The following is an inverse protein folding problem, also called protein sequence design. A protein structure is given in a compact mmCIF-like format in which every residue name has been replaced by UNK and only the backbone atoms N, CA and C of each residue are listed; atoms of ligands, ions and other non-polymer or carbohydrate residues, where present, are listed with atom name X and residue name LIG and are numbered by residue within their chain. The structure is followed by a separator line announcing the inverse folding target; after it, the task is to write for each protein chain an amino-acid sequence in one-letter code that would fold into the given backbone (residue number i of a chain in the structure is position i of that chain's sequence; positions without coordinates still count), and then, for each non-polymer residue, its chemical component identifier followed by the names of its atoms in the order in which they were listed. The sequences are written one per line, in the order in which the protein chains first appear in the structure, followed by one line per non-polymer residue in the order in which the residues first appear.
data_IF_036625008961
#
_entry.id   IF_036625008961
#
_cell.length_a   1.000
_cell.length_b   1.000
_cell.length_c   1.000
_cell.angle_alpha   90.00
_cell.angle_beta   90.00
_cell.angle_gamma   90.00
#
_symmetry.space_group_name_H-M   'P 1'
#
loop_
_entity.id
_entity.type
_entity.pdbx_description
1 polymer ?
#
# COMPACT_ATOMS: atom_id res chain seq x y z
N UNK A 1 24.37 -0.08 2.85
CA UNK A 1 24.77 -1.69 2.73
C UNK A 1 26.51 -1.24 2.74
N UNK A 2 27.15 -0.48 1.97
CA UNK A 2 28.50 -0.97 2.11
C UNK A 2 29.51 -0.74 3.23
N UNK A 3 29.04 0.75 3.42
CA UNK A 3 29.79 1.29 5.04
C UNK A 3 29.70 0.59 5.93
N UNK A 4 28.40 0.16 6.57
CA UNK A 4 28.05 -1.03 7.65
C UNK A 4 28.97 -2.29 7.70
N UNK A 5 28.93 -2.94 6.45
CA UNK A 5 30.12 -4.09 6.34
C UNK A 5 31.35 -3.60 6.76
N UNK A 6 31.90 -2.34 6.02
CA UNK A 6 33.27 -2.00 6.15
C UNK A 6 33.22 -1.62 7.78
N UNK A 7 32.72 -1.38 8.37
CA UNK A 7 32.39 -0.12 9.47
C UNK A 7 32.89 -2.05 10.64
N UNK A 8 32.22 -2.84 10.54
CA UNK A 8 32.30 -4.29 11.35
C UNK A 8 33.55 -4.60 11.00
N UNK A 9 33.76 -4.94 10.17
CA UNK A 9 35.11 -5.67 9.44
C UNK A 9 36.24 -4.58 10.19
N UNK A 10 36.17 -3.21 9.71
CA UNK A 10 37.17 -2.32 10.51
C UNK A 10 37.59 -2.93 11.57
N UNK A 11 36.47 -2.97 12.43
CA UNK A 11 36.78 -2.66 13.86
C UNK A 11 36.87 -4.10 13.92
N UNK A 12 36.49 -5.61 13.34
CA UNK A 12 37.38 -6.39 14.13
C UNK A 12 38.58 -6.44 13.65
N UNK A 13 39.05 -5.85 12.57
CA UNK A 13 40.69 -6.26 12.49
C UNK A 13 41.14 -4.71 13.85
N UNK A 14 40.41 -4.08 13.82
CA UNK A 14 41.70 -2.88 14.82
C UNK A 14 41.36 -3.26 15.66
N UNK A 15 40.38 -3.88 16.53
CA UNK A 15 40.29 -4.83 18.28
C UNK A 15 41.18 -6.26 18.21
N UNK A 16 41.04 -6.90 17.09
CA UNK A 16 41.29 -8.21 17.22
C UNK A 16 40.01 -8.96 17.31
N UNK A 17 38.84 -8.50 17.94
CA UNK A 17 37.91 -9.21 18.13
C UNK A 17 36.89 -9.65 17.28
N UNK A 18 36.97 -11.49 16.82
CA UNK A 18 36.80 -11.90 15.66
C UNK A 18 34.48 -11.56 15.84
N UNK A 19 34.51 -11.39 17.25
CA UNK A 19 32.62 -11.28 17.31
C UNK A 19 32.07 -10.20 16.55
N UNK A 20 32.93 -8.98 15.70
CA UNK A 20 32.36 -8.93 14.73
C UNK A 20 32.58 -8.87 13.64
N UNK A 21 33.53 -10.15 13.15
CA UNK A 21 33.45 -10.55 11.99
C UNK A 21 32.49 -11.66 11.87
N UNK A 22 32.13 -12.24 12.86
CA UNK A 22 30.99 -13.19 12.94
C UNK A 22 29.78 -12.53 12.72
N UNK A 23 29.65 -11.19 13.43
CA UNK A 23 28.52 -10.37 13.38
C UNK A 23 28.34 -10.20 11.78
N UNK A 24 29.31 -9.88 10.86
CA UNK A 24 28.65 -9.67 9.86
C UNK A 24 28.82 -11.07 8.78
N UNK A 25 29.27 -12.45 9.47
CA UNK A 25 28.81 -13.15 8.57
C UNK A 25 27.83 -13.77 8.32
N UNK A 26 26.75 -13.30 9.65
CA UNK A 26 25.66 -14.00 10.09
C UNK A 26 24.40 -12.96 9.89
N UNK A 27 24.92 -11.82 9.54
CA UNK A 27 23.83 -10.94 8.69
C UNK A 27 24.32 -10.60 7.15
N UNK A 28 25.39 -11.46 6.64
CA UNK A 28 25.86 -11.12 5.34
C UNK A 28 24.26 -11.76 4.07
N UNK A 29 23.71 -13.03 4.25
CA UNK A 29 23.06 -12.97 3.68
C UNK A 29 21.76 -12.54 3.43
N UNK A 30 21.14 -11.59 4.82
CA UNK A 30 20.15 -10.36 4.48
C UNK A 30 20.58 -9.05 3.98
N UNK A 31 21.93 -8.82 4.30
CA UNK A 31 22.30 -7.94 3.11
C UNK A 31 22.61 -8.43 2.00
N UNK A 32 22.53 -9.32 1.38
CA UNK A 32 22.51 -9.87 0.05
C UNK A 32 21.28 -9.49 -0.54
N UNK A 33 20.70 -10.17 -0.11
CA UNK A 33 18.67 -9.80 0.12
C UNK A 33 18.63 -8.78 -0.45
N UNK A 34 18.66 -7.92 0.40
CA UNK A 34 18.58 -6.29 0.61
C UNK A 34 19.40 -5.93 -0.79
N UNK A 35 20.80 -6.22 -1.03
CA UNK A 35 21.28 -5.60 -1.87
C UNK A 35 20.94 -6.20 -3.50
N UNK A 36 19.94 -7.37 -3.65
CA UNK A 36 19.74 -7.82 -4.89
C UNK A 36 18.11 -6.70 -4.90
N UNK A 37 17.26 -6.61 -4.26
CA UNK A 37 15.78 -6.08 -4.38
C UNK A 37 16.37 -4.85 -4.42
N UNK A 38 17.44 -4.01 -3.84
CA UNK A 38 17.57 -2.59 -5.01
C UNK A 38 18.04 -2.50 -5.97
N UNK A 39 19.04 -4.04 -6.60
CA UNK A 39 19.00 -3.64 -7.77
C UNK A 39 18.16 -4.14 -8.66
N UNK A 40 17.09 -5.16 -8.44
CA UNK A 40 15.50 -5.66 -9.42
C UNK A 40 14.88 -4.15 -9.36
N UNK A 41 14.99 -3.14 -8.39
CA UNK A 41 14.12 -1.93 -8.22
C UNK A 41 14.44 -1.28 -9.05
N UNK A 42 15.94 -0.68 -9.09
CA UNK A 42 16.28 0.04 -10.34
C UNK A 42 15.50 -0.38 -12.06
N UNK A 43 15.87 -1.39 -12.66
CA UNK A 43 15.38 -2.10 -13.46
C UNK A 43 13.20 -2.10 -13.37
N UNK A 44 13.03 -2.23 -12.36
CA UNK A 44 11.43 -2.25 -12.21
C UNK A 44 11.19 -0.91 -12.63
N UNK A 45 11.63 0.43 -12.01
CA UNK A 45 11.92 1.60 -12.23
C UNK A 45 11.65 2.41 -13.35
N UNK A 46 13.00 1.54 -14.16
CA UNK A 46 13.28 1.91 -15.50
C UNK A 46 12.31 1.52 -16.54
N UNK A 47 12.15 0.45 -16.41
CA UNK A 47 10.60 -0.22 -17.03
C UNK A 47 8.93 0.37 -16.78
N UNK A 48 8.99 0.73 -15.45
CA UNK A 48 7.46 1.25 -15.46
C UNK A 48 7.18 -0.28 -15.00
N UNK A 49 7.76 -1.24 -14.50
CA UNK A 49 6.64 -2.34 -14.10
C UNK A 49 6.67 -2.30 -12.86
N UNK A 50 5.12 -2.93 -12.27
CA UNK A 50 4.66 -3.06 -10.84
C UNK A 50 5.44 -2.95 -10.01
N UNK A 51 5.83 -2.57 -8.57
CA UNK A 51 6.16 -2.96 -7.45
C UNK A 51 5.37 -4.20 -6.61
N UNK A 52 5.62 -4.46 -5.40
CA UNK A 52 4.50 -4.89 -4.41
C UNK A 52 4.01 -4.11 -3.67
N UNK A 53 4.55 -2.55 -3.44
CA UNK A 53 3.79 -1.82 -2.59
C UNK A 53 3.00 -1.10 -3.75
N UNK A 54 2.83 -1.49 -5.02
CA UNK A 54 1.89 -1.26 -5.45
C UNK A 54 0.81 -1.87 -5.70
N UNK A 55 0.49 -2.91 -4.61
CA UNK A 55 -0.80 -3.68 -4.50
C UNK A 55 -2.27 -3.31 -4.94
N UNK A 56 -2.41 -1.61 -3.05
CA UNK A 56 -3.28 -0.84 -3.05
C UNK A 56 -3.85 -0.20 -4.46
N UNK A 57 -2.73 0.30 -4.98
CA UNK A 57 -3.48 1.05 -6.32
C UNK A 57 -3.66 -0.07 -7.43
N UNK A 58 -3.13 -0.96 -7.60
CA UNK A 58 -3.74 -2.34 -8.19
C UNK A 58 -5.10 -2.60 -8.09
N UNK A 59 -5.20 -2.74 -7.28
CA UNK A 59 -6.80 -3.61 -6.36
C UNK A 59 -7.48 -2.42 -6.90
N UNK A 60 -7.54 -1.08 -6.86
CA UNK A 60 -8.22 -0.03 -7.07
C UNK A 60 -8.15 0.25 -8.63
N UNK A 61 -6.98 -0.17 -9.13
CA UNK A 61 -6.91 -0.08 -10.67
C UNK A 61 -8.07 -1.60 -11.66
N UNK A 62 -7.62 -2.81 -10.89
CA UNK A 62 -8.75 -3.69 -10.85
C UNK A 62 -10.52 -3.34 -10.85
N UNK A 63 -10.38 -2.89 -9.40
CA UNK A 63 -12.28 -2.30 -9.14
C UNK A 63 -12.45 -1.39 -10.32
N UNK A 64 -11.49 -0.47 -10.62
CA UNK A 64 -12.43 0.33 -11.66
C UNK A 64 -12.31 -0.05 -12.91
N UNK A 65 -11.65 -0.91 -13.68
CA UNK A 65 -11.68 -1.98 -14.70
C UNK A 65 -12.84 -2.72 -14.70
N UNK A 66 -13.23 -3.29 -13.78
CA UNK A 66 -14.01 -4.18 -13.62
C UNK A 66 -15.72 -3.35 -13.74
N UNK A 67 -15.52 -2.35 -13.47
CA UNK A 67 -17.19 -1.52 -14.07
C UNK A 67 -17.02 -0.77 -15.43
N UNK A 68 -15.69 -0.27 -15.51
CA UNK A 68 -16.05 0.78 -16.57
C UNK A 68 -14.38 1.24 -16.99
N UNK A 69 -13.52 0.28 -17.68
CA UNK A 69 -12.22 0.43 -18.26
C UNK A 69 -11.83 1.68 -18.33
N UNK A 70 -12.69 2.49 -18.98
CA UNK A 70 -12.19 4.16 -19.75
C UNK A 70 -13.12 4.85 -18.49
N UNK A 71 -13.36 4.98 -17.10
CA UNK A 71 -13.28 5.86 -16.13
C UNK A 71 -12.10 6.86 -16.25
N UNK A 72 -12.32 8.29 -16.21
CA UNK A 72 -11.38 9.39 -16.33
C UNK A 72 -11.36 9.32 -14.72
N UNK A 73 -10.45 9.69 -14.29
CA UNK A 73 -9.52 9.88 -13.22
C UNK A 73 -9.95 11.50 -12.74
N UNK A 74 -10.16 12.13 -11.32
CA UNK A 74 -10.64 13.29 -10.88
C UNK A 74 -9.32 13.89 -10.09
N UNK A 75 -8.65 15.00 -10.31
CA UNK A 75 -7.53 14.83 -9.32
C UNK A 75 -7.68 15.48 -7.93
N UNK A 76 -8.14 14.37 -6.78
CA UNK A 76 -8.56 14.92 -5.73
C UNK A 76 -7.52 15.90 -5.10
N UNK A 77 -6.22 15.78 -5.05
CA UNK A 77 -4.98 15.94 -4.24
C UNK A 77 -3.91 15.53 -4.52
N UNK A 78 -2.78 16.20 -4.22
CA UNK A 78 -1.40 16.17 -5.26
C UNK A 78 -1.15 14.68 -5.22
N UNK A 79 -0.55 14.58 -6.70
CA UNK A 79 -0.84 13.19 -7.02
C UNK A 79 -1.57 11.96 -6.60
N UNK A 80 -2.93 12.27 -6.26
CA UNK A 80 -4.24 11.36 -5.88
C UNK A 80 -5.37 11.42 -7.20
N UNK A 81 -5.35 10.21 -7.72
CA UNK A 81 -6.46 9.88 -8.87
C UNK A 81 -7.57 9.34 -7.84
N UNK A 82 -9.03 10.04 -8.14
CA UNK A 82 -10.21 9.63 -7.56
C UNK A 82 -11.09 9.36 -8.88
N UNK A 83 -11.32 7.97 -8.31
CA UNK A 83 -12.88 7.51 -9.21
C UNK A 83 -13.88 7.27 -8.55
N UNK A 84 -15.01 7.35 -9.71
CA UNK A 84 -16.59 7.15 -8.98
C UNK A 84 -17.03 6.27 -9.34
N UNK A 85 -17.56 5.57 -9.19
CA UNK A 85 -18.40 3.78 -9.24
C UNK A 85 -19.25 3.91 -8.21
N UNK A 86 -20.77 3.46 -9.04
CA UNK A 86 -21.75 2.78 -8.57
C UNK A 86 -21.91 2.07 -8.51
N UNK A 87 -21.83 1.06 -6.66
CA UNK A 87 -21.70 -0.42 -6.41
C UNK A 87 -22.91 -0.97 -6.12
N UNK A 88 -24.15 -1.52 -6.64
CA UNK A 88 -25.42 -2.15 -6.13
C UNK A 88 -26.09 -0.94 -5.12
N UNK A 89 -26.42 0.16 -5.31
CA UNK A 89 -27.00 1.16 -4.97
C UNK A 89 -25.93 2.28 -4.70
N UNK A 90 -24.90 1.89 -4.04
CA UNK A 90 -23.74 2.55 -3.27
C UNK A 90 -23.46 3.22 -4.13
N UNK A 91 -22.04 4.75 -3.62
CA UNK A 91 -21.40 5.55 -4.06
C UNK A 91 -19.82 5.01 -3.35
N UNK A 92 -19.26 4.35 -4.39
CA UNK A 92 -17.89 4.02 -4.12
C UNK A 92 -16.92 5.30 -4.88
N UNK A 93 -16.23 5.81 -3.85
CA UNK A 93 -15.57 7.00 -4.10
C UNK A 93 -13.46 6.06 -4.28
N UNK A 94 -13.24 5.68 -5.09
CA UNK A 94 -12.06 4.79 -5.58
C UNK A 94 -10.84 5.70 -5.52
N UNK A 95 -10.16 5.67 -4.12
CA UNK A 95 -8.87 6.64 -4.44
C UNK A 95 -7.33 5.97 -4.38
N UNK A 96 -6.24 6.37 -5.15
CA UNK A 96 -5.06 5.78 -5.43
C UNK A 96 -3.84 6.87 -6.05
N UNK A 97 -2.82 6.46 -5.48
CA UNK A 97 -2.11 7.71 -5.95
C UNK A 97 -2.04 7.27 -7.44
N UNK A 98 -1.27 8.98 -8.49
CA UNK A 98 -1.53 8.71 -9.59
C UNK A 98 -0.37 8.13 -10.61
N UNK A 99 -0.72 7.32 -11.42
CA UNK A 99 -0.28 6.44 -11.54
C UNK A 99 0.12 6.53 -14.25
N UNK A 100 1.06 6.25 -14.17
CA UNK A 100 1.68 4.88 -14.27
C UNK A 100 2.87 5.38 -13.44
N UNK A 101 3.25 7.06 -12.98
CA UNK A 101 4.70 6.83 -12.75
C UNK A 101 4.65 6.68 -10.81
N UNK A 102 6.22 6.72 -10.50
CA UNK A 102 6.38 6.02 -9.03
C UNK A 102 6.19 7.56 -7.73
N UNK A 103 4.35 7.51 -7.89
CA UNK A 103 3.94 8.20 -6.84
C UNK A 103 3.38 7.83 -6.31
N UNK A 104 3.08 7.71 -4.82
CA UNK A 104 3.03 7.54 -3.63
C UNK A 104 1.89 8.63 -2.98
N UNK A 105 2.14 9.86 -3.53
CA UNK A 105 0.78 10.78 -3.28
C UNK A 105 0.80 11.43 -1.97
N UNK A 106 -0.13 12.27 -1.83
CA UNK A 106 -1.01 12.47 -0.41
C UNK A 106 -2.20 11.92 -0.19
N UNK A 107 -2.66 10.24 0.10
CA UNK A 107 -3.95 10.07 0.35
C UNK A 107 -4.35 11.02 1.82
N UNK A 108 -3.97 10.75 3.00
CA UNK A 108 -4.55 11.56 4.39
C UNK A 108 -5.25 13.09 3.79
N UNK A 109 -4.46 14.42 2.90
CA UNK A 109 -5.24 14.89 2.33
C UNK A 109 -6.46 15.03 1.17
N UNK A 110 -6.20 13.67 0.54
CA UNK A 110 -7.43 13.39 -0.43
C UNK A 110 -8.38 12.61 0.09
N UNK A 111 -8.50 12.16 1.53
CA UNK A 111 -9.40 11.59 1.83
C UNK A 111 -9.98 12.22 3.12
N UNK A 112 -9.24 13.80 3.65
CA UNK A 112 -10.02 14.65 4.33
C UNK A 112 -10.32 15.99 3.72
N UNK A 113 -10.40 15.79 2.46
CA UNK A 113 -10.70 16.67 1.72
C UNK A 113 -12.34 16.32 1.14
N UNK A 114 -12.23 14.83 0.83
CA UNK A 114 -13.58 13.84 0.45
C UNK A 114 -14.28 14.08 1.49
N UNK A 115 -13.96 14.13 3.11
CA UNK A 115 -15.25 14.01 4.36
C UNK A 115 -15.64 15.09 4.11
N UNK A 116 -15.05 16.25 4.07
CA UNK A 116 -15.00 17.47 4.22
C UNK A 116 -15.80 18.33 3.53
N UNK A 117 -15.72 17.80 2.04
CA UNK A 117 -16.56 17.99 0.96
C UNK A 117 -18.16 17.77 1.15
N UNK A 118 -18.01 16.53 1.38
CA UNK A 118 -19.40 15.92 1.73
C UNK A 118 -20.07 16.24 3.40
N UNK A 119 -19.32 16.87 4.33
CA UNK A 119 -20.05 17.91 5.37
C UNK A 119 -19.86 16.10 6.73
N UNK A 120 -19.35 15.32 6.58
CA UNK A 120 -19.08 13.83 6.73
C UNK A 120 -19.95 12.85 6.23
N UNK A 121 -20.77 12.52 5.09
CA UNK A 121 -21.83 12.01 4.91
C UNK A 121 -21.08 10.77 4.28
N UNK A 122 -20.10 10.31 4.88
CA UNK A 122 -19.25 9.05 4.15
C UNK A 122 -19.77 7.69 5.35
N UNK A 123 -20.31 6.85 4.84
CA UNK A 123 -20.53 5.52 6.28
C UNK A 123 -19.28 5.26 6.20
N UNK A 124 -18.35 4.80 5.33
CA UNK A 124 -17.24 3.77 5.74
C UNK A 124 -15.97 4.10 5.43
N UNK A 125 -14.70 3.86 5.45
CA UNK A 125 -12.87 4.03 4.37
C UNK A 125 -12.56 2.59 4.82
N UNK A 126 -12.19 2.18 3.45
CA UNK A 126 -11.94 0.92 3.48
C UNK A 126 -10.25 1.34 2.68
N UNK A 127 -9.52 1.06 3.83
CA UNK A 127 -7.87 0.95 3.15
C UNK A 127 -7.61 -0.17 2.74
N UNK A 128 -6.56 -0.03 1.55
CA UNK A 128 -5.92 -1.86 1.38
C UNK A 128 -4.25 -1.24 1.08
N UNK A 129 -3.14 -1.85 1.66
CA UNK A 129 -2.10 -1.22 1.60
C UNK A 129 -1.13 -3.13 1.70
N UNK A 130 -0.11 -2.96 1.20
CA UNK A 130 1.00 -3.52 1.02
C UNK A 130 1.67 -3.82 2.16
N UNK A 131 1.62 -5.30 3.44
CA UNK A 131 2.12 -4.94 4.50
C UNK A 131 3.36 -5.69 4.83
N UNK A 132 4.47 -5.92 5.47
CA UNK A 132 5.42 -6.55 5.78
C UNK A 132 4.55 -7.99 6.27
N UNK A 133 5.40 -9.27 5.71
CA UNK A 133 5.01 -10.59 6.82
C UNK A 133 6.26 -10.72 7.71
N UNK A 134 5.45 -11.81 8.65
CA UNK A 134 6.88 -12.71 9.51
C UNK A 134 6.92 -13.58 8.87
N UNK A 135 8.51 -13.94 9.18
CA UNK A 135 8.89 -15.29 8.70
C UNK A 135 7.90 -16.50 7.97
N UNK A 136 6.93 -16.69 9.44
CA UNK A 136 5.89 -17.60 10.07
C UNK A 136 4.58 -17.20 8.77
N UNK A 137 4.58 -16.31 8.19
CA UNK A 137 3.22 -16.06 7.10
C UNK A 137 3.37 -16.14 6.00
N UNK A 138 2.64 -16.61 5.62
CA UNK A 138 2.54 -16.38 4.09
C UNK A 138 3.07 -15.42 3.27
N UNK A 139 3.70 -15.27 1.89
CA UNK A 139 3.31 -14.06 0.88
C UNK A 139 2.13 -14.37 0.56
N UNK A 140 1.19 -12.90 0.34
CA UNK A 140 -0.18 -12.70 -0.16
C UNK A 140 -1.43 -13.45 0.40
N UNK A 141 -0.80 -13.70 2.17
CA UNK A 141 -1.87 -13.39 3.40
C UNK A 141 -2.78 -12.32 3.37
N UNK A 142 -3.99 -12.19 3.07
CA UNK A 142 -4.74 -11.16 3.09
C UNK A 142 -5.37 -10.90 4.71
N UNK A 143 -5.28 -10.17 5.05
CA UNK A 143 -5.59 -9.61 6.63
C UNK A 143 -6.57 -8.44 6.60
N UNK A 144 -7.20 -8.64 7.70
CA UNK A 144 -8.30 -7.30 8.01
C UNK A 144 -8.21 -6.93 9.45
N UNK A 145 -7.81 -5.82 9.65
CA UNK A 145 -7.66 -4.80 10.49
C UNK A 145 -9.10 -3.68 10.78
N UNK A 146 -8.51 -3.32 11.74
CA UNK A 146 -9.63 -1.85 11.91
C UNK A 146 -8.76 -0.83 12.74
N UNK A 147 -8.88 0.60 11.56
CA UNK A 147 -8.00 1.76 11.57
C UNK A 147 -7.45 1.87 10.58
N UNK A 148 -6.61 2.91 10.08
CA UNK A 148 -5.85 3.31 9.43
C UNK A 148 -4.40 2.45 8.94
N UNK A 149 -4.57 1.65 7.66
CA UNK A 149 -3.37 0.95 7.55
C UNK A 149 -2.61 1.53 6.18
N UNK A 150 -1.69 2.23 6.58
CA UNK A 150 -0.13 2.80 6.10
C UNK A 150 1.13 2.26 5.99
N UNK A 151 1.95 2.09 5.62
CA UNK A 151 3.28 1.96 5.57
C UNK A 151 4.38 2.87 6.46
N UNK A 152 3.93 4.41 6.27
CA UNK A 152 3.90 5.35 7.22
C UNK A 152 3.28 5.77 8.70
N UNK A 153 4.51 5.71 9.46
CA UNK A 153 3.51 5.69 10.55
C UNK A 153 3.39 7.63 11.09
N UNK A 154 3.63 8.20 9.89
CA UNK A 154 3.97 10.04 10.17
C UNK A 154 2.56 10.55 9.66
N UNK A 155 2.30 11.61 8.92
CA UNK A 155 1.38 12.29 9.39
C UNK A 155 0.13 12.48 8.52
N UNK A 156 0.88 11.23 7.61
CA UNK A 156 -0.64 10.74 6.57
C UNK A 156 -1.45 10.14 7.50
N UNK A 157 -1.27 9.30 8.29
CA UNK A 157 -2.03 8.43 8.87
C UNK A 157 -2.30 9.16 9.80
N UNK A 158 -2.16 9.85 10.81
CA UNK A 158 -2.84 10.86 11.79
C UNK A 158 -3.46 11.73 11.20
N UNK A 159 -3.61 12.27 9.86
CA UNK A 159 -4.66 12.97 9.08
C UNK A 159 -5.70 12.19 8.84
N UNK A 160 -5.42 11.12 8.50
CA UNK A 160 -6.95 10.02 8.51
C UNK A 160 -7.05 9.74 9.75
N UNK A 161 -7.13 9.08 10.69
CA UNK A 161 -7.52 8.57 11.63
C UNK A 161 -8.13 10.21 12.50
N UNK A 162 -7.29 11.05 12.93
CA UNK A 162 -7.99 13.04 13.16
C UNK A 162 -9.13 12.83 12.02
N UNK A 163 -9.27 12.71 11.02
CA UNK A 163 -10.68 13.57 10.14
C UNK A 163 -11.05 12.48 10.40
N UNK A 164 -11.00 11.41 9.88
CA UNK A 164 -12.30 9.62 10.76
C UNK A 164 -12.85 10.36 12.39
N UNK A 165 -12.11 10.34 12.97
CA UNK A 165 -12.70 10.27 14.18
C UNK A 165 -12.91 11.50 14.43
N UNK A 166 -13.35 12.11 14.13
CA UNK A 166 -13.82 13.76 13.66
C UNK A 166 -15.35 14.04 13.71
N UNK A 167 -15.43 12.92 12.63
CA UNK A 167 -16.76 12.69 11.79
C UNK A 167 -17.38 11.22 12.29
N UNK A 168 -16.84 10.67 13.18
CA UNK A 168 -17.26 8.96 13.74
C UNK A 168 -17.61 8.20 12.30
N UNK A 169 -16.36 8.56 11.74
CA UNK A 169 -16.32 7.71 10.13
C UNK A 169 -15.71 5.87 10.57
N UNK A 170 -16.22 4.86 10.85
CA UNK A 170 -15.54 3.62 10.93
C UNK A 170 -14.36 3.44 9.78
N UNK A 171 -13.09 2.83 9.98
CA UNK A 171 -12.06 2.71 9.08
C UNK A 171 -11.79 1.23 8.85
N UNK A 172 -12.27 0.47 8.25
CA UNK A 172 -11.64 -0.98 7.63
C UNK A 172 -10.08 -0.82 7.01
N UNK A 173 -9.58 -1.95 7.41
CA UNK A 173 -7.68 -2.29 6.42
C UNK A 173 -7.95 -3.41 5.88
N UNK A 174 -7.72 -3.33 5.12
CA UNK A 174 -6.81 -4.93 4.28
C UNK A 174 -5.84 -4.68 4.47
N UNK A 175 -4.99 -5.70 3.95
CA UNK A 175 -3.44 -5.56 4.35
C UNK A 175 -3.00 -7.22 3.92
N UNK A 176 -2.42 -7.13 2.65
CA UNK A 176 -1.35 -8.14 2.22
C UNK A 176 -0.16 -7.88 2.53
N UNK A 177 0.02 -9.38 2.90
CA UNK A 177 1.09 -9.59 3.82
C UNK A 177 2.47 -10.34 2.51
N UNK A 178 3.87 -9.06 2.89
CA UNK A 178 4.72 -9.49 1.61
C UNK A 178 6.07 -9.67 2.28
N UNK A 179 6.73 -10.21 1.87
CA UNK A 179 7.98 -10.24 2.35
C UNK A 179 8.39 -8.25 2.05
N UNK A 180 9.41 -7.71 3.03
CA UNK A 180 9.65 -6.44 2.97
C UNK A 180 10.24 -5.80 1.93
N UNK A 181 11.49 -6.67 0.97
CA UNK A 181 12.29 -6.41 0.27
C UNK A 181 11.41 -7.02 -1.30
N UNK A 182 10.13 -7.58 -1.18
CA UNK A 182 9.17 -7.89 -2.35
C UNK A 182 8.36 -6.14 -2.59
N UNK A 183 8.24 -5.74 -1.55
CA UNK A 183 7.54 -4.75 -1.45
C UNK A 183 8.51 -3.28 -2.95
N UNK A 184 9.80 -3.66 -2.42
CA UNK A 184 10.35 -2.45 -3.38
C UNK A 184 11.04 -3.21 -4.89
N UNK A 185 10.89 -4.61 -4.99
CA UNK A 185 10.98 -5.25 -6.15
C UNK A 185 9.88 -5.41 -7.03
N UNK A 186 9.89 -6.13 -8.21
CA UNK A 186 9.14 -6.02 -8.81
C UNK A 186 7.70 -7.37 -8.55
N UNK A 187 6.74 -6.85 -8.34
CA UNK A 187 5.63 -7.27 -8.29
C UNK A 187 5.37 -9.17 -8.36
N UNK A 188 5.57 -9.78 -7.72
CA UNK A 188 4.99 -11.52 -7.82
C UNK A 188 3.99 -11.83 -8.06
N UNK A 189 3.61 -13.00 -9.04
CA UNK A 189 2.56 -13.42 -9.40
C UNK A 189 1.37 -13.27 -8.24
N UNK A 190 2.02 -13.95 -7.29
CA UNK A 190 1.14 -14.17 -6.04
C UNK A 190 0.24 -13.22 -5.85
N UNK A 191 1.18 -12.01 -5.48
CA UNK A 191 1.01 -10.24 -4.78
C UNK A 191 -0.43 -9.75 -5.95
N UNK A 192 0.32 -9.70 -7.02
CA UNK A 192 -0.96 -9.28 -8.26
C UNK A 192 -2.57 -10.31 -8.39
N UNK A 193 -1.90 -11.72 -8.22
CA UNK A 193 -3.27 -12.56 -8.06
C UNK A 193 -4.34 -12.30 -6.65
N UNK A 194 -3.29 -11.40 -5.82
CA UNK A 194 -3.99 -11.23 -4.87
C UNK A 194 -4.81 -10.52 -4.66
N UNK A 195 -4.55 -9.15 -5.54
CA UNK A 195 -5.52 -7.98 -5.47
C UNK A 195 -6.72 -8.63 -5.81
N UNK A 196 -6.86 -9.21 -7.12
CA UNK A 196 -8.45 -9.48 -7.43
C UNK A 196 -9.45 -10.28 -6.07
N UNK A 197 -8.66 -11.27 -5.08
CA UNK A 197 -9.26 -11.70 -3.84
C UNK A 197 -9.59 -10.71 -2.74
N UNK A 198 -8.86 -9.46 -2.97
CA UNK A 198 -8.94 -8.04 -2.44
C UNK A 198 -10.25 -7.28 -2.59
N UNK A 199 -10.08 -7.20 -4.23
CA UNK A 199 -11.44 -6.57 -4.74
C UNK A 199 -13.08 -7.00 -4.17
N UNK A 200 -13.27 -8.53 -4.21
CA UNK A 200 -14.03 -9.23 -3.38
C UNK A 200 -14.28 -9.22 -2.16
N UNK A 201 -12.95 -9.10 -1.16
CA UNK A 201 -13.23 -8.73 -0.26
C UNK A 201 -13.73 -7.59 0.25
N UNK A 202 -13.39 -6.49 -0.67
CA UNK A 202 -14.37 -4.93 -0.49
C UNK A 202 -15.14 -4.82 -0.82
N UNK A 203 -15.96 -5.63 -2.04
CA UNK A 203 -17.41 -5.96 -2.21
C UNK A 203 -18.23 -6.34 -0.51
N UNK A 204 -17.55 -7.67 -0.60
CA UNK A 204 -18.33 -8.50 1.22
C UNK A 204 -18.46 -7.34 1.66
N UNK A 205 -17.55 -6.61 2.33
CA UNK A 205 -17.70 -5.35 3.07
C UNK A 205 -18.46 -3.85 3.20
N UNK A 206 -18.67 -3.71 1.56
CA UNK A 206 -20.26 -3.10 1.04
C UNK A 206 -21.16 -3.51 1.64
N UNK A 207 -21.83 -4.94 1.26
CA UNK A 207 -22.70 -5.54 1.27
C UNK A 207 -22.93 -5.99 3.04
N UNK A 208 -22.10 -6.48 3.36
CA UNK A 208 -22.37 -6.38 4.98
C UNK A 208 -22.41 -5.77 6.07
N UNK A 209 -21.74 -4.11 5.29
CA UNK A 209 -21.05 -3.11 6.58
C UNK A 209 -21.82 -1.52 5.95
N UNK A 210 -22.28 -1.81 4.84
CA UNK A 210 -22.85 -0.87 4.56
C UNK A 210 -24.76 -0.78 3.65
N UNK A 211 -25.24 0.15 3.39
CA UNK A 211 -26.82 0.17 3.21
C UNK A 211 -26.48 0.95 1.62
N UNK A 212 -27.22 0.58 1.17
CA UNK A 212 -28.01 1.25 -0.32
C UNK A 212 -28.04 2.66 -0.27
N UNK A 213 -27.57 3.81 -1.26
CA UNK A 213 -27.44 5.07 -0.92
C UNK A 213 -26.07 5.91 -0.15
N UNK A 214 -25.54 4.45 0.61
CA UNK A 214 -24.54 5.38 1.51
C UNK A 214 -23.09 5.33 0.78
N UNK A 215 -22.09 6.15 1.09
CA UNK A 215 -20.78 6.78 0.38
C UNK A 215 -19.99 5.99 1.16
N UNK A 216 -19.28 5.31 -0.22
CA UNK A 216 -17.87 4.71 0.87
C UNK A 216 -16.48 4.93 0.28
N UNK A 217 -15.58 5.23 1.01
CA UNK A 217 -14.32 5.82 0.41
C UNK A 217 -13.56 4.25 0.51
N UNK A 218 -12.91 3.62 -0.40
CA UNK A 218 -11.80 2.79 -0.79
C UNK A 218 -10.27 3.44 -1.16
N UNK A 219 -9.54 3.40 -0.72
CA UNK A 219 -8.50 3.68 -0.70
C UNK A 219 -7.16 2.64 -1.02
N UNK A 220 -7.00 2.71 -2.00
CA UNK A 220 -5.35 2.18 -2.77
C UNK A 220 -4.01 2.57 -2.24
N UNK A 221 -3.43 2.35 -1.18
CA UNK A 221 -2.11 3.12 -0.94
C UNK A 221 -0.85 2.24 -0.92
N UNK A 222 0.03 2.82 -1.64
CA UNK A 222 1.28 2.48 -1.68
C UNK A 222 1.79 3.05 -3.29
N UNK A 223 2.78 2.46 -3.58
CA UNK A 223 3.43 3.13 -5.45
C UNK A 223 2.68 2.63 -6.10
N UNK A 224 2.44 3.80 -7.06
CA UNK A 224 1.65 3.51 -8.67
C UNK A 224 2.22 3.30 -9.79
N UNK A 225 3.89 2.74 -9.86
CA UNK A 225 4.45 2.48 -11.17
C UNK A 225 3.55 1.91 -11.69
N UNK A 226 3.92 1.79 -12.95
CA UNK A 226 3.54 0.47 -13.95
C UNK A 226 1.88 0.07 -13.94
N UNK A 227 0.88 1.03 -12.61
CA UNK A 227 -0.16 1.17 -12.52
C UNK A 227 -0.91 2.08 -13.02
N UNK A 228 -2.02 2.03 -14.35
CA UNK A 228 -2.86 2.75 -14.78
C UNK A 228 -3.98 3.03 -13.65
#
# INVERSE_FOLDING_TARGET
IYRIVRHYFIMGRKTQNFYYIFQVQMVLPEIMKIAKAYHTSVDAFRRGTPIGDGLGPLVVARFVSEYNPNLEAEEIAENISLYRVTYEGRNVLLVKAKGPGGEVGKPGDAIKRLIEMRSGAISRIIMVDAGGKLEGEPTAEITEYVGAAIGDPGPEKYKIEEVATKYQIPIDSIVVKMDPLDAIAIMKKEISLAADSVVDRIKRILEERTHEGDTVIVAGIGNSIGIR
#
